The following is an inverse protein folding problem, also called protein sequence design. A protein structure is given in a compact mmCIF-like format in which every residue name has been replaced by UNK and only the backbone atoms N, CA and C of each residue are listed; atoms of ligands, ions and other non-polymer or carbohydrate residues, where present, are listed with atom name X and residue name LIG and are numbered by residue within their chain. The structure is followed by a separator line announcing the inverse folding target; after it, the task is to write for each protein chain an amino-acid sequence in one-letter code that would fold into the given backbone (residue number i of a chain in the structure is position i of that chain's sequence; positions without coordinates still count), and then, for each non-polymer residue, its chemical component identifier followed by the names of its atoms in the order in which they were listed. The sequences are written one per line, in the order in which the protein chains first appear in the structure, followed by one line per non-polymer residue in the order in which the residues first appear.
data_IF_596191611193
#
_entry.id   IF_596191611193
#
_cell.length_a   1.000
_cell.length_b   1.000
_cell.length_c   1.000
_cell.angle_alpha   90.00
_cell.angle_beta   90.00
_cell.angle_gamma   90.00
#
_symmetry.space_group_name_H-M   'P 1'
#
loop_
_entity.id
_entity.type
_entity.pdbx_description
1 polymer ?
#
# COMPACT_ATOMS: atom_id res chain seq x y z
N UNK A 1 7.53 -9.07 -39.56
CA UNK A 1 8.45 -8.21 -39.09
C UNK A 1 7.12 -7.97 -37.33
N UNK A 2 7.21 -9.39 -36.52
CA UNK A 2 5.88 -10.05 -35.48
C UNK A 2 6.63 -10.10 -34.47
N UNK A 3 7.80 -10.56 -34.40
CA UNK A 3 8.40 -11.16 -33.15
C UNK A 3 8.72 -10.05 -32.11
N UNK A 4 9.01 -8.69 -32.85
CA UNK A 4 9.62 -7.78 -31.75
C UNK A 4 8.03 -7.49 -30.91
N UNK A 5 7.26 -6.98 -31.20
CA UNK A 5 6.53 -6.86 -30.67
C UNK A 5 5.77 -7.95 -29.31
N UNK A 6 6.01 -9.03 -29.24
CA UNK A 6 5.71 -9.63 -27.99
C UNK A 6 6.50 -9.23 -27.03
N UNK A 7 7.60 -9.11 -27.20
CA UNK A 7 8.98 -8.58 -26.36
C UNK A 7 8.48 -7.68 -25.88
N UNK A 8 8.23 -6.74 -26.20
CA UNK A 8 7.59 -5.10 -25.44
C UNK A 8 6.67 -5.18 -24.61
N UNK A 9 5.81 -6.13 -24.70
CA UNK A 9 5.00 -6.13 -24.11
C UNK A 9 4.94 -6.97 -22.87
N UNK A 10 5.51 -7.84 -22.84
CA UNK A 10 6.22 -8.52 -21.74
C UNK A 10 6.87 -8.03 -20.89
N UNK A 11 7.80 -7.01 -21.42
CA UNK A 11 8.33 -6.47 -20.63
C UNK A 11 7.77 -5.16 -19.58
N UNK A 12 7.44 -4.84 -20.67
CA UNK A 12 6.01 -3.62 -19.97
C UNK A 12 5.32 -4.03 -18.58
N UNK A 13 4.18 -5.62 -18.80
CA UNK A 13 3.46 -6.06 -17.65
C UNK A 13 4.65 -6.08 -16.39
N UNK A 14 6.00 -6.56 -16.55
CA UNK A 14 6.95 -6.67 -15.55
C UNK A 14 7.37 -5.53 -14.85
N UNK A 15 7.16 -4.61 -16.08
CA UNK A 15 7.39 -3.54 -15.12
C UNK A 15 6.42 -2.89 -14.49
N UNK A 16 5.26 -2.42 -15.13
CA UNK A 16 3.66 -2.67 -13.92
C UNK A 16 3.85 -3.40 -12.46
N UNK A 17 4.13 -4.74 -12.24
CA UNK A 17 3.57 -5.14 -11.57
C UNK A 17 5.17 -4.93 -10.03
N UNK A 18 6.28 -4.22 -10.89
CA UNK A 18 7.08 -3.84 -9.82
C UNK A 18 6.69 -2.88 -9.23
N UNK A 19 6.11 -1.40 -10.01
CA UNK A 19 5.42 -0.42 -9.10
C UNK A 19 3.72 -0.21 -8.46
N UNK A 20 3.15 -1.24 -8.45
CA UNK A 20 2.12 -1.43 -7.48
C UNK A 20 2.50 -1.17 -6.18
N UNK A 21 2.01 -0.09 -5.13
CA UNK A 21 1.74 0.35 -3.82
C UNK A 21 1.58 -0.82 -3.87
N UNK A 22 2.08 -0.76 -2.04
CA UNK A 22 2.02 -1.73 -1.12
C UNK A 22 0.26 -1.70 -0.71
N UNK A 23 -0.33 -2.89 -0.50
CA UNK A 23 -1.95 -2.90 -0.35
C UNK A 23 -2.13 -3.66 0.61
N UNK A 24 -3.45 -3.44 1.30
CA UNK A 24 -3.83 -4.86 2.75
C UNK A 24 -6.00 -5.05 1.78
N UNK A 25 -6.25 -5.89 1.78
CA UNK A 25 -7.11 -6.32 1.51
C UNK A 25 -8.05 -6.96 2.35
N UNK A 26 -9.30 -6.90 3.37
CA UNK A 26 -9.31 -7.23 4.32
C UNK A 26 -11.08 -8.11 3.81
N UNK A 27 -11.17 -9.25 4.68
CA UNK A 27 -12.66 -9.88 4.38
C UNK A 27 -12.99 -10.42 6.03
N UNK A 28 -14.19 -10.60 6.24
CA UNK A 28 -14.52 -11.92 7.04
C UNK A 28 -14.40 -12.75 7.19
N UNK A 29 -13.78 -13.49 8.53
CA UNK A 29 -13.70 -15.00 8.69
C UNK A 29 -12.54 -15.26 8.00
N UNK A 30 -11.56 -14.40 7.05
CA UNK A 30 -10.22 -14.36 6.63
C UNK A 30 -9.16 -14.29 7.37
N UNK A 31 -8.06 -14.30 6.69
CA UNK A 31 -6.68 -13.66 7.18
C UNK A 31 -6.61 -12.17 6.10
N UNK A 32 -6.32 -11.42 6.18
CA UNK A 32 -6.03 -10.34 5.65
C UNK A 32 -5.26 -10.73 4.35
N UNK A 33 -5.22 -10.48 3.21
CA UNK A 33 -4.47 -9.95 2.53
C UNK A 33 -3.21 -9.11 2.03
N UNK A 34 -2.63 -9.10 2.04
CA UNK A 34 -1.42 -8.15 1.17
C UNK A 34 -1.26 -7.68 -0.21
N UNK A 35 -0.56 -7.05 -0.71
CA UNK A 35 -0.14 -6.92 -2.28
C UNK A 35 1.00 -6.40 -2.05
N UNK A 36 1.94 -7.35 -2.65
CA UNK A 36 3.58 -7.28 -2.55
C UNK A 36 4.31 -7.27 -4.07
N UNK A 37 4.53 -6.39 -4.55
CA UNK A 37 4.94 -6.64 -6.24
C UNK A 37 4.14 -6.76 -7.02
N UNK A 38 2.97 -6.29 -6.94
CA UNK A 38 1.97 -6.69 -7.91
C UNK A 38 0.85 -8.16 -7.65
N UNK A 39 1.39 -8.99 -6.43
CA UNK A 39 0.54 -9.92 -6.03
C UNK A 39 0.31 -10.14 -5.37
N UNK A 40 -0.78 -10.70 -4.87
CA UNK A 40 -2.28 -10.39 -3.64
C UNK A 40 -1.88 -11.75 -3.04
N UNK A 41 -0.75 -11.78 -2.11
CA UNK A 41 -0.46 -12.97 -0.70
C UNK A 41 -1.50 -12.98 0.45
N UNK A 42 -2.24 -14.14 0.93
CA UNK A 42 -2.59 -14.15 2.57
C UNK A 42 -1.66 -14.00 3.49
N UNK A 43 -2.10 -12.80 4.40
CA UNK A 43 -0.76 -12.52 5.17
C UNK A 43 -1.30 -13.70 7.01
N UNK A 44 -0.47 -13.17 7.61
CA UNK A 44 -0.42 -14.12 9.16
C UNK A 44 -1.81 -12.69 9.70
N UNK A 45 -2.33 -11.95 9.36
CA UNK A 45 -2.62 -11.00 9.85
C UNK A 45 -4.02 -11.40 10.31
N UNK A 46 -4.88 -11.56 11.34
CA UNK A 46 -6.28 -11.50 11.42
C UNK A 46 -6.87 -10.06 10.90
N UNK A 47 -7.76 -10.02 10.63
CA UNK A 47 -8.92 -8.84 9.74
C UNK A 47 -10.26 -8.71 11.26
N UNK A 48 -10.37 -8.14 11.59
CA UNK A 48 -11.66 -7.79 11.89
C UNK A 48 -12.60 -7.48 10.97
N UNK A 49 -14.11 -7.85 10.99
CA UNK A 49 -15.06 -7.95 10.13
C UNK A 49 -15.67 -6.55 9.58
N UNK A 50 -15.41 -5.72 10.95
CA UNK A 50 -16.10 -4.30 10.63
C UNK A 50 -15.56 -3.43 9.80
N UNK A 51 -16.26 -2.31 9.29
CA UNK A 51 -15.67 -1.29 8.15
C UNK A 51 -14.99 -0.40 8.89
N UNK A 52 -13.99 -0.59 7.65
CA UNK A 52 -12.35 -0.44 8.40
C UNK A 52 -12.64 0.92 8.49
N UNK A 53 -12.14 1.20 10.12
CA UNK A 53 -11.45 2.58 10.54
C UNK A 53 -10.26 2.24 10.31
N UNK A 54 -10.01 3.85 9.72
CA UNK A 54 -8.66 3.81 8.73
C UNK A 54 -7.59 3.08 10.19
N UNK A 55 -7.38 3.38 11.35
CA UNK A 55 -6.74 3.10 12.11
C UNK A 55 -6.47 1.47 12.40
N UNK A 56 -7.34 0.60 11.92
CA UNK A 56 -7.22 -0.79 11.67
C UNK A 56 -6.57 -1.42 10.30
N UNK A 57 -6.62 -0.28 9.55
CA UNK A 57 -5.92 -0.89 8.42
C UNK A 57 -4.75 -0.42 8.39
N UNK A 58 -4.08 0.95 9.48
CA UNK A 58 -2.46 1.23 9.58
C UNK A 58 -2.22 0.07 10.45
N UNK A 59 -2.84 -0.53 11.39
CA UNK A 59 -2.33 -1.37 12.35
C UNK A 59 -2.35 -3.24 11.23
N UNK A 60 -2.58 -3.44 10.49
CA UNK A 60 -2.72 -4.23 9.83
C UNK A 60 -1.27 -4.11 8.16
N UNK A 61 -2.00 -3.07 8.00
CA UNK A 61 -0.35 -2.33 7.35
C UNK A 61 0.99 -2.55 7.73
N UNK A 62 1.21 -2.30 8.92
CA UNK A 62 2.35 -2.51 9.93
C UNK A 62 2.67 -3.73 10.38
N UNK A 63 1.76 -4.24 10.28
CA UNK A 63 1.89 -5.78 10.62
C UNK A 63 1.85 -6.85 9.51
N UNK A 64 1.19 -6.31 8.72
CA UNK A 64 1.63 -7.43 7.16
C UNK A 64 2.87 -6.76 6.45
N UNK A 65 3.50 -5.79 6.44
CA UNK A 65 4.47 -5.16 6.34
C UNK A 65 5.91 -4.87 7.00
N UNK A 66 6.40 -5.49 8.30
CA UNK A 66 7.36 -5.44 9.15
C UNK A 66 8.51 -4.77 8.57
N UNK A 67 8.91 -4.10 7.21
CA UNK A 67 10.17 -3.88 6.42
C UNK A 67 10.17 -2.66 6.31
N UNK A 68 8.55 -2.24 6.08
CA UNK A 68 8.01 -0.93 5.65
C UNK A 68 7.57 -0.07 6.99
N UNK A 69 8.15 1.52 6.87
CA UNK A 69 7.95 2.26 7.60
C UNK A 69 6.21 3.01 7.17
N UNK A 70 5.31 2.16 7.64
CA UNK A 70 4.05 2.74 7.46
C UNK A 70 3.82 4.01 8.26
N UNK A 71 3.69 4.90 7.50
CA UNK A 71 2.78 6.55 8.12
C UNK A 71 1.50 6.79 7.72
N UNK A 72 0.98 5.41 6.89
CA UNK A 72 -0.88 5.69 6.72
C UNK A 72 -1.16 4.55 6.22
N UNK A 73 -2.61 5.21 5.53
CA UNK A 73 -3.29 4.30 4.63
C UNK A 73 -4.09 5.48 3.93
N UNK A 74 -4.50 4.94 2.65
CA UNK A 74 -5.10 5.75 1.54
C UNK A 74 -6.32 4.17 1.25
N UNK A 75 -7.74 4.44 0.96
CA UNK A 75 -8.66 3.63 0.65
C UNK A 75 -8.54 3.85 -0.54
N UNK A 76 -8.20 2.98 -1.67
CA UNK A 76 -8.32 2.65 -2.82
C UNK A 76 -10.00 2.52 -3.40
N UNK A 77 -10.65 1.77 -2.70
CA UNK A 77 -11.91 1.38 -3.28
C UNK A 77 -12.36 -0.04 -3.10
N UNK A 78 -13.33 -0.55 -3.36
CA UNK A 78 -13.62 -1.96 -3.70
C UNK A 78 -13.20 -2.60 -5.06
N UNK A 79 -12.08 -3.23 -4.89
CA UNK A 79 -11.66 -4.23 -5.54
C UNK A 79 -11.77 -5.83 -5.98
N UNK A 80 -11.61 -6.23 -7.40
CA UNK A 80 -11.61 -7.75 -7.27
C UNK A 80 -10.23 -7.77 -6.93
N UNK A 81 -10.21 -8.84 -5.25
CA UNK A 81 -8.91 -9.29 -4.76
C UNK A 81 -8.72 -10.68 -5.69
N UNK A 82 -7.68 -11.07 -6.27
CA UNK A 82 -7.51 -12.61 -6.39
C UNK A 82 -7.58 -13.17 -5.24
N UNK A 83 -7.78 -14.85 -4.60
CA UNK A 83 -7.39 -16.02 -4.31
C UNK A 83 -5.90 -16.61 -4.63
N UNK A 84 -5.65 -17.28 -3.50
CA UNK A 84 -5.77 -17.82 -2.46
C UNK A 84 -6.45 -16.99 -1.14
N UNK A 85 -7.29 -16.97 -0.65
CA UNK A 85 -7.92 -16.64 0.97
C UNK A 85 -7.79 -17.77 2.05
N UNK A 86 -6.88 -17.41 3.11
CA UNK A 86 -6.70 -18.80 4.14
C UNK A 86 -8.35 -18.31 5.13
N UNK A 87 -8.61 -19.00 5.97
CA UNK A 87 -9.41 -19.04 7.03
C UNK A 87 -8.65 -18.24 8.44
N UNK A 88 -9.40 -17.53 9.08
CA UNK A 88 -8.81 -16.56 10.25
C UNK A 88 -8.30 -17.65 11.20
N UNK A 89 -8.45 -19.12 11.19
CA UNK A 89 -7.71 -19.86 11.67
C UNK A 89 -6.90 -20.76 10.76
N UNK A 90 -6.47 -20.15 10.37
CA UNK A 90 -5.25 -20.56 9.88
C UNK A 90 -3.97 -20.69 10.21
N UNK A 91 -4.02 -22.06 11.14
CA UNK A 91 -2.29 -21.34 11.82
C UNK A 91 -1.60 -22.90 11.10
N UNK A 92 -1.94 -23.51 10.15
CA UNK A 92 -0.98 -24.05 9.44
C UNK A 92 -0.76 -24.49 8.40
N UNK A 93 0.66 -23.27 7.92
CA UNK A 93 1.32 -22.48 6.51
C UNK A 93 1.66 -23.54 5.63
N UNK A 94 1.89 -25.11 6.52
CA UNK A 94 2.37 -25.81 5.23
C UNK A 94 1.43 -26.12 4.30
N UNK A 95 0.07 -25.85 4.76
CA UNK A 95 -1.14 -26.68 3.64
C UNK A 95 -1.43 -24.93 2.98
N UNK A 96 -2.06 -25.49 1.92
CA UNK A 96 -2.05 -24.04 0.90
C UNK A 96 -3.35 -23.54 1.14
N UNK A 97 -3.48 -22.10 1.14
CA UNK A 97 -5.14 -21.62 1.30
C UNK A 97 -5.82 -21.58 0.04
N UNK A 98 -7.23 -21.48 0.12
CA UNK A 98 -8.15 -21.85 -0.71
C UNK A 98 -8.99 -20.86 -0.56
N UNK A 99 -9.60 -20.69 -2.27
CA UNK A 99 -10.64 -19.66 -2.03
C UNK A 99 -10.85 -18.93 -3.28
N UNK A 100 -12.08 -18.92 -3.65
CA UNK A 100 -11.68 -17.49 -5.12
C UNK A 100 -11.36 -16.04 -4.94
N UNK A 101 -11.62 -15.23 -6.07
CA UNK A 101 -11.33 -13.71 -5.37
C UNK A 101 -12.12 -13.39 -5.43
N UNK A 102 -12.42 -12.13 -4.63
CA UNK A 102 -13.76 -11.36 -3.90
C UNK A 102 -13.68 -10.31 -3.97
N UNK A 103 -14.64 -9.38 -4.39
CA UNK A 103 -14.88 -7.82 -4.12
C UNK A 103 -14.83 -7.04 -2.86
N UNK A 104 -13.77 -6.68 -2.27
CA UNK A 104 -13.44 -5.76 -1.02
C UNK A 104 -12.96 -4.50 -1.08
N UNK A 105 -12.71 -3.81 -0.26
CA UNK A 105 -12.15 -2.60 0.35
C UNK A 105 -10.31 -2.84 -0.20
N UNK A 106 -9.73 -2.45 -0.43
CA UNK A 106 -8.56 -2.33 -0.49
C UNK A 106 -7.99 -0.71 0.10
N UNK A 107 -6.60 -1.08 0.61
CA UNK A 107 -6.04 -0.07 1.41
C UNK A 107 -4.69 0.10 0.97
N UNK A 108 -4.55 1.21 0.51
CA UNK A 108 -3.12 1.61 0.03
C UNK A 108 -1.91 1.52 1.45
N UNK A 109 -0.85 0.82 1.69
CA UNK A 109 0.07 1.39 3.03
C UNK A 109 0.77 2.27 2.49
N UNK A 110 0.97 3.87 2.84
CA UNK A 110 2.10 4.67 2.74
C UNK A 110 3.11 4.33 3.57
N UNK A 111 3.87 4.41 2.88
CA UNK A 111 5.07 3.96 3.51
C UNK A 111 6.29 5.42 3.25
N UNK A 112 7.09 4.93 4.23
CA UNK A 112 8.47 6.68 3.93
C UNK A 112 9.30 5.09 3.46
N UNK A 113 10.28 6.07 2.06
CA UNK A 113 10.67 5.44 1.58
C UNK A 113 11.91 5.60 2.05
N UNK A 114 13.00 4.12 2.90
CA UNK A 114 14.13 4.12 3.90
C UNK A 114 15.14 4.26 2.60
N UNK A 115 15.33 4.94 1.57
CA UNK A 115 16.03 4.74 1.06
C UNK A 115 17.38 5.70 1.21
N UNK A 116 18.66 5.14 2.04
CA UNK A 116 19.49 6.48 2.43
C UNK A 116 19.95 7.25 1.15
N UNK A 117 20.15 7.09 0.15
CA UNK A 117 20.26 8.12 -0.88
C UNK A 117 19.71 9.23 -1.20
N UNK A 118 18.36 9.24 -0.82
CA UNK A 118 16.94 10.19 -0.96
C UNK A 118 17.81 11.18 0.68
N UNK A 119 18.25 10.55 1.60
CA UNK A 119 18.29 11.33 2.98
C UNK A 119 19.51 12.41 2.56
N UNK A 120 20.31 11.89 1.39
CA UNK A 120 21.26 12.93 0.97
C UNK A 120 20.81 14.04 0.44
N UNK A 121 19.76 13.89 -0.21
CA UNK A 121 19.27 15.26 -1.35
C UNK A 121 18.52 15.85 -0.37
N UNK A 122 18.15 15.55 0.37
CA UNK A 122 17.11 16.36 1.52
C UNK A 122 18.13 16.98 2.02
N UNK A 123 19.19 16.86 2.53
CA UNK A 123 20.35 17.72 3.45
C UNK A 123 21.19 18.53 2.53
N UNK A 124 20.86 18.80 1.71
CA UNK A 124 21.82 19.57 1.05
C UNK A 124 20.10 20.84 0.45
N UNK A 125 19.25 20.58 0.65
CA UNK A 125 17.99 21.75 0.22
C UNK A 125 17.89 22.24 1.72
N UNK A 126 17.86 21.62 3.01
CA UNK A 126 18.10 22.46 4.01
C UNK A 126 18.83 23.73 4.22
N UNK A 127 20.20 23.82 3.29
CA UNK A 127 20.91 24.93 3.17
C UNK A 127 20.61 26.16 2.09
N UNK A 128 19.12 25.97 1.36
CA UNK A 128 18.91 26.84 0.52
C UNK A 128 18.10 27.88 1.41
N UNK A 129 18.46 28.75 1.58
CA UNK A 129 17.91 30.08 2.25
C UNK A 129 16.61 30.24 1.77
N UNK A 130 15.78 29.85 2.61
CA UNK A 130 14.24 30.56 2.34
C UNK A 130 14.37 32.46 2.19
N UNK A 131 13.84 32.17 1.04
CA UNK A 131 13.97 34.29 0.96
C UNK A 131 12.67 34.62 1.57
N UNK A 132 12.67 35.17 2.69
CA UNK A 132 12.03 36.22 3.53
C UNK A 132 11.11 37.00 2.92
N UNK A 133 10.09 36.36 2.10
CA UNK A 133 9.24 37.25 1.04
C UNK A 133 8.09 37.97 2.77
N UNK A 134 8.67 38.95 2.50
CA UNK A 134 7.57 40.37 3.22
C UNK A 134 6.26 39.82 2.64
N UNK A 135 5.43 39.55 3.44
CA UNK A 135 3.83 39.19 3.28
C UNK A 135 3.47 40.99 3.86
N UNK A 136 2.87 41.64 3.65
CA UNK A 136 2.50 42.84 3.76
C UNK A 136 0.88 43.02 3.93
N UNK A 137 0.42 42.91 4.83
CA UNK A 137 -0.74 42.55 5.56
C UNK A 137 -1.65 43.02 5.12
N UNK A 138 -2.55 42.92 3.96
CA UNK A 138 -3.78 43.45 4.13
C UNK A 138 -4.67 42.36 3.31
N UNK A 139 -5.46 41.41 3.83
CA UNK A 139 -6.75 40.65 3.97
C UNK A 139 -7.20 39.77 5.72
N UNK A 140 -7.72 40.37 6.27
CA UNK A 140 -7.82 39.27 6.87
C UNK A 140 -9.45 38.73 6.59
N UNK A 141 -9.21 37.50 6.65
CA UNK A 141 -10.80 36.31 6.52
C UNK A 141 -10.36 35.84 8.04
N UNK A 142 -11.07 36.30 8.86
CA UNK A 142 -11.27 35.33 10.15
C UNK A 142 -12.75 34.11 9.62
N UNK A 143 -12.28 32.89 10.37
CA UNK A 143 -13.43 32.00 9.98
C UNK A 143 -13.09 31.20 11.54
N UNK A 144 -14.54 31.23 12.17
CA UNK A 144 -14.54 30.69 13.70
C UNK A 144 -14.04 28.88 13.39
#
# INVERSE_FOLDING_TARGET
MWRFLCLVVSALAELSIKNSAPAIASRCKRLAQKRENGVWTSSKVSSTCSTFDDEEAVRICKEAFPSLFIIGVRPTGAEHVEGPWCQATHEDWSRPCKGKGHMVMVYECLHRDNNPNVRKEIKHIDEFVIPRVSFNPIFQIFIF
#
